data_IF_073996464099
#
_entry.id   IF_073996464099
#
_cell.length_a   1.000
_cell.length_b   1.000
_cell.length_c   1.000
_cell.angle_alpha   90.00
_cell.angle_beta   90.00
_cell.angle_gamma   90.00
#
_symmetry.space_group_name_H-M   'P 1'
#
loop_
_entity.id
_entity.type
_entity.pdbx_description
1 polymer ?
#
# COMPACT_ATOMS: atom_id res chain seq x y z
N UNK A 1 -2.02 10.72 17.59
CA UNK A 1 -1.84 9.61 17.14
C UNK A 1 -1.56 9.98 15.69
N UNK A 2 -2.32 11.02 15.12
CA UNK A 2 -2.48 11.85 14.12
C UNK A 2 -0.84 11.92 13.12
N UNK A 3 -0.04 12.15 14.10
CA UNK A 3 1.21 12.69 13.48
C UNK A 3 2.18 11.70 13.47
N UNK A 4 2.05 10.66 13.73
CA UNK A 4 3.04 9.23 13.61
C UNK A 4 2.85 8.40 12.28
N UNK A 5 1.46 8.61 11.86
CA UNK A 5 0.74 8.21 10.97
C UNK A 5 1.45 8.45 9.56
N UNK A 6 1.63 10.15 9.44
CA UNK A 6 2.02 10.80 8.80
C UNK A 6 3.55 10.59 8.66
N UNK A 7 4.24 10.58 9.74
CA UNK A 7 5.72 10.18 10.00
C UNK A 7 5.89 9.20 9.53
N UNK A 8 5.02 8.00 9.08
CA UNK A 8 5.41 6.72 8.86
C UNK A 8 5.32 6.67 7.06
N UNK A 9 4.23 7.22 6.86
CA UNK A 9 3.94 7.36 5.11
C UNK A 9 4.75 8.22 5.00
N UNK A 10 5.50 9.18 5.58
CA UNK A 10 6.73 9.82 5.18
C UNK A 10 8.17 9.31 4.59
N UNK A 11 8.29 8.42 5.71
CA UNK A 11 9.54 7.43 5.80
C UNK A 11 9.36 5.92 4.78
N UNK A 12 8.20 6.18 4.68
CA UNK A 12 7.90 4.99 3.53
C UNK A 12 7.99 5.28 1.91
N UNK A 13 7.56 6.68 1.97
CA UNK A 13 7.99 7.18 0.83
C UNK A 13 9.23 7.49 0.26
N UNK A 14 10.16 7.93 1.08
CA UNK A 14 11.34 8.08 0.85
C UNK A 14 11.82 7.17 0.83
N UNK A 15 11.57 5.62 1.75
CA UNK A 15 12.63 4.27 0.85
C UNK A 15 11.96 4.20 -0.05
N UNK A 16 10.79 4.03 -0.79
CA UNK A 16 10.49 4.03 -2.12
C UNK A 16 11.03 4.61 -3.32
N UNK A 17 11.35 6.19 -3.27
CA UNK A 17 12.02 6.96 -3.82
C UNK A 17 13.78 6.47 -3.58
N UNK A 18 13.91 6.14 -2.58
CA UNK A 18 15.28 5.41 -2.63
C UNK A 18 16.02 4.87 -3.17
N UNK A 19 14.72 3.72 -3.67
CA UNK A 19 15.14 2.31 -4.34
C UNK A 19 14.98 2.75 -5.99
N UNK A 20 14.60 3.95 -6.54
CA UNK A 20 14.73 4.41 -7.84
C UNK A 20 13.71 4.37 -8.15
N UNK A 21 12.25 4.61 -7.34
CA UNK A 21 11.14 4.53 -7.99
C UNK A 21 10.39 5.73 -7.97
N UNK A 22 9.75 6.37 -8.92
CA UNK A 22 9.37 7.31 -9.48
C UNK A 22 8.19 7.59 -8.47
N UNK A 23 8.14 8.34 -6.95
CA UNK A 23 6.54 8.68 -6.00
C UNK A 23 6.59 9.96 -6.53
N UNK A 24 5.28 9.92 -6.21
CA UNK A 24 4.67 11.09 -6.24
C UNK A 24 4.08 11.20 -4.78
N UNK A 25 3.48 12.04 -3.55
CA UNK A 25 2.84 12.02 -2.77
C UNK A 25 1.96 13.15 -2.50
N UNK A 26 0.65 12.67 -2.24
CA UNK A 26 -0.10 13.36 -1.82
C UNK A 26 -0.83 14.20 -3.48
N UNK A 27 -0.88 13.38 -4.11
CA UNK A 27 -1.51 13.35 -5.79
C UNK A 27 -2.95 14.21 -5.06
N UNK A 28 -2.98 15.42 -6.22
CA UNK A 28 -4.10 15.94 -6.18
C UNK A 28 -5.27 15.10 -7.27
N UNK A 29 -6.88 15.50 -6.88
CA UNK A 29 -7.73 14.59 -7.45
C UNK A 29 -7.61 14.57 -8.76
N UNK A 30 -7.47 15.54 -9.51
CA UNK A 30 -7.36 15.39 -11.62
C UNK A 30 -5.77 14.52 -11.43
N UNK A 31 -4.96 14.46 -10.60
CA UNK A 31 -3.81 13.25 -11.11
C UNK A 31 -4.12 11.86 -10.90
N UNK A 32 -4.68 11.59 -9.38
CA UNK A 32 -5.37 10.33 -8.99
C UNK A 32 -6.37 9.80 -10.65
N UNK A 33 -7.40 11.03 -10.84
CA UNK A 33 -8.38 10.76 -11.77
C UNK A 33 -7.51 10.24 -13.14
N UNK A 34 -5.95 11.26 -13.68
CA UNK A 34 -5.78 10.58 -14.76
C UNK A 34 -4.97 9.58 -14.55
N UNK A 35 -4.59 9.52 -13.36
CA UNK A 35 -3.46 7.96 -13.24
C UNK A 35 -4.15 6.34 -13.21
N UNK A 36 -5.76 6.55 -13.01
CA UNK A 36 -6.44 5.74 -12.87
C UNK A 36 -7.12 5.35 -14.33
N UNK A 37 -7.29 6.26 -14.94
CA UNK A 37 -7.95 6.56 -16.52
C UNK A 37 -7.05 5.71 -17.33
N UNK A 38 -5.34 5.97 -17.28
CA UNK A 38 -4.49 5.34 -17.83
C UNK A 38 -4.26 4.12 -17.44
N UNK A 39 -3.97 3.78 -16.28
CA UNK A 39 -3.93 2.48 -15.94
C UNK A 39 -5.19 1.82 -16.24
N UNK A 40 -6.50 2.13 -16.42
CA UNK A 40 -7.67 1.58 -16.19
C UNK A 40 -8.24 1.10 -14.94
N UNK A 41 -7.99 1.76 -13.93
CA UNK A 41 -7.99 1.30 -12.21
C UNK A 41 -9.27 1.74 -12.15
N UNK A 42 -10.10 1.62 -11.11
CA UNK A 42 -11.63 1.99 -10.55
C UNK A 42 -11.01 2.42 -9.64
N UNK A 43 -11.89 3.40 -8.74
CA UNK A 43 -11.87 4.24 -7.13
C UNK A 43 -12.51 5.06 -6.83
N UNK A 44 -13.04 4.89 -5.47
CA UNK A 44 -13.86 6.15 -5.67
C UNK A 44 -13.10 7.47 -5.58
N UNK A 45 -13.47 8.27 -6.48
CA UNK A 45 -13.18 10.09 -6.81
C UNK A 45 -13.13 10.78 -5.63
N UNK A 46 -13.62 10.30 -4.33
CA UNK A 46 -14.19 11.51 -3.19
C UNK A 46 -12.76 11.02 -2.11
N UNK A 47 -12.36 9.50 -2.25
CA UNK A 47 -11.04 9.47 -1.49
C UNK A 47 -9.60 9.49 -2.33
N UNK A 48 -8.70 10.27 -1.20
CA UNK A 48 -7.00 11.13 -1.46
C UNK A 48 -6.60 9.58 -0.98
N UNK A 49 -6.31 8.57 -1.97
CA UNK A 49 -5.21 7.98 -1.93
C UNK A 49 -3.45 8.40 -1.72
N UNK A 50 -2.58 8.12 -0.93
CA UNK A 50 -1.68 8.15 -0.38
C UNK A 50 -0.63 8.59 -1.76
N UNK A 51 -0.07 7.89 -2.62
CA UNK A 51 0.70 7.88 -3.84
C UNK A 51 0.43 7.70 -5.16
N UNK A 52 1.09 8.23 -6.07
CA UNK A 52 1.42 7.65 -7.15
C UNK A 52 2.92 7.11 -7.32
N UNK A 53 2.60 5.88 -7.70
CA UNK A 53 4.56 5.04 -7.78
C UNK A 53 4.27 4.76 -9.09
N UNK A 54 5.20 5.05 -9.86
CA UNK A 54 5.18 5.07 -11.32
C UNK A 54 4.49 4.82 -11.97
N UNK A 55 3.56 6.64 -11.35
CA UNK A 55 2.02 6.66 -12.56
C UNK A 55 0.92 5.60 -11.70
N UNK A 56 0.93 4.78 -10.95
CA UNK A 56 -0.06 4.18 -10.17
C UNK A 56 -0.45 4.75 -9.18
N UNK A 57 -2.00 4.11 -8.68
CA UNK A 57 -2.29 4.61 -7.43
C UNK A 57 -1.79 3.62 -6.42
N UNK A 58 -1.55 4.11 -5.43
CA UNK A 58 -0.89 3.47 -4.55
C UNK A 58 -1.77 4.18 -2.74
N UNK A 59 -1.89 3.15 -1.75
CA UNK A 59 -2.36 3.87 -0.49
C UNK A 59 -0.97 2.95 0.31
N UNK A 60 -0.91 3.61 1.54
CA UNK A 60 -0.06 3.52 2.22
C UNK A 60 -0.61 2.45 3.68
N UNK A 61 0.25 1.69 3.98
CA UNK A 61 -0.19 1.00 5.53
C UNK A 61 0.60 0.68 6.22
N UNK A 62 0.66 1.16 8.08
CA UNK A 62 2.06 0.95 8.52
C UNK A 62 1.19 0.08 9.69
N UNK A 63 1.61 -0.93 10.04
CA UNK A 63 0.40 -1.96 11.26
C UNK A 63 1.23 -1.31 12.21
N UNK A 64 0.41 -1.66 13.51
CA UNK A 64 1.30 -1.34 14.49
C UNK A 64 2.32 -3.13 14.69
N UNK A 65 3.23 -2.87 15.44
CA UNK A 65 4.36 -3.34 15.84
C UNK A 65 3.66 -5.28 16.42
N UNK A 66 2.16 -5.10 16.97
CA UNK A 66 1.54 -6.10 17.65
C UNK A 66 0.32 -6.71 16.18
N UNK A 67 0.16 -6.03 15.41
CA UNK A 67 -0.80 -6.70 14.48
C UNK A 67 -0.87 -7.88 13.83
N UNK A 68 -1.59 -8.82 14.37
CA UNK A 68 -1.84 -9.88 13.84
C UNK A 68 -2.41 -9.78 12.13
N UNK A 69 -0.88 -10.91 11.58
CA UNK A 69 -1.32 -11.25 10.04
C UNK A 69 -2.80 -10.70 9.23
N UNK A 70 -3.49 -11.84 9.90
CA UNK A 70 -4.67 -11.82 9.66
C UNK A 70 -6.04 -10.33 9.84
N UNK A 71 -5.76 -9.52 10.84
CA UNK A 71 -5.68 -8.06 11.12
C UNK A 71 -5.06 -7.14 9.68
N UNK A 72 -3.59 -7.26 9.44
CA UNK A 72 -3.17 -6.97 8.31
C UNK A 72 -4.41 -6.64 6.85
N UNK A 73 -4.56 -8.12 6.86
CA UNK A 73 -5.47 -8.82 5.88
C UNK A 73 -6.84 -8.02 5.45
N UNK A 74 -7.25 -7.82 6.92
CA UNK A 74 -8.40 -7.13 6.99
C UNK A 74 -8.27 -5.58 6.45
N UNK A 75 -7.52 -4.97 6.68
CA UNK A 75 -7.61 -3.36 6.64
C UNK A 75 -7.21 -3.30 5.17
N UNK A 76 -6.31 -3.92 4.44
CA UNK A 76 -5.99 -4.26 3.38
C UNK A 76 -7.36 -4.32 2.68
N UNK A 77 -8.04 -5.54 2.87
CA UNK A 77 -9.71 -5.57 1.91
C UNK A 77 -10.40 -4.75 2.30
N UNK A 78 -10.41 -4.08 3.41
CA UNK A 78 -11.33 -2.77 4.20
C UNK A 78 -10.64 -2.02 2.63
N UNK A 79 -10.26 -1.28 2.74
CA UNK A 79 -9.34 0.01 1.84
C UNK A 79 -10.09 -0.64 0.22
N UNK A 80 -9.58 -1.50 -0.11
CA UNK A 80 -9.98 -2.40 -1.32
C UNK A 80 -11.46 -2.71 -1.31
N UNK A 81 -12.27 -2.74 -0.49
CA UNK A 81 -13.87 -3.04 -0.70
C UNK A 81 -14.06 -1.16 -0.65
N UNK A 82 -13.58 -0.87 0.03
CA UNK A 82 -14.35 1.03 0.04
C UNK A 82 -13.72 1.84 -1.30
N UNK A 83 -12.84 1.11 -2.14
CA UNK A 83 -12.34 1.80 -3.30
C UNK A 83 -11.69 2.53 -3.60
N UNK A 84 -10.84 2.75 -2.41
CA UNK A 84 -9.37 3.81 -2.05
C UNK A 84 -8.76 3.44 -3.10
N UNK A 85 -8.18 2.44 -3.16
CA UNK A 85 -6.91 2.16 -3.80
C UNK A 85 -7.12 0.73 -4.82
N UNK A 86 -6.10 0.05 -5.42
CA UNK A 86 -6.47 -1.30 -5.60
C UNK A 86 -4.62 -1.83 -5.94
N UNK A 87 -3.85 -0.79 -4.81
CA UNK A 87 -2.53 -1.37 -4.52
C UNK A 87 -2.10 -0.84 -3.46
N UNK A 88 -1.25 -1.09 -2.77
CA UNK A 88 -1.08 -1.14 -1.06
C UNK A 88 0.91 -1.02 -1.40
N UNK A 89 1.22 -0.30 -0.62
CA UNK A 89 2.22 -0.38 0.31
C UNK A 89 2.35 -0.62 1.44
N UNK A 90 2.70 -1.73 2.27
CA UNK A 90 2.92 -2.22 3.33
C UNK A 90 3.96 -1.65 3.90
N UNK A 91 4.09 -0.63 4.72
CA UNK A 91 5.67 -0.09 5.78
C UNK A 91 5.54 -0.72 6.78
N UNK A 92 6.28 -2.20 6.42
CA UNK A 92 6.33 -3.22 7.83
C UNK A 92 7.23 -2.91 8.61
N UNK A 93 8.09 -1.53 8.84
CA UNK A 93 9.16 -1.04 9.49
C UNK A 93 9.18 -1.20 11.11
N UNK A 94 7.75 -0.79 11.86
CA UNK A 94 7.75 -1.37 13.10
C UNK A 94 6.75 -2.69 13.20
N UNK A 95 6.56 -3.31 12.14
CA UNK A 95 5.75 -4.93 12.70
C UNK A 95 7.12 -6.00 12.46
N UNK A 96 6.52 -6.80 13.83
CA UNK A 96 7.22 -7.74 14.33
C UNK A 96 6.84 -8.94 13.73
N UNK A 97 5.60 -9.64 12.80
CA UNK A 97 5.50 -10.53 12.63
C UNK A 97 6.15 -11.31 11.78
N UNK A 98 5.18 -12.48 11.20
CA UNK A 98 5.91 -13.63 10.28
C UNK A 98 5.79 -13.20 8.64
N UNK A 99 7.01 -12.27 8.09
CA UNK A 99 6.80 -11.94 6.63
C UNK A 99 6.27 -13.19 5.84
N UNK A 100 6.73 -14.76 6.22
CA UNK A 100 6.16 -15.94 5.65
C UNK A 100 4.38 -16.02 5.52
N UNK A 101 3.93 -15.92 6.87
CA UNK A 101 2.42 -16.21 7.30
C UNK A 101 1.88 -14.84 6.36
N UNK A 102 2.63 -13.68 6.67
CA UNK A 102 1.47 -12.88 6.04
C UNK A 102 1.69 -12.92 4.60
N UNK A 103 2.48 -13.85 3.48
CA UNK A 103 2.64 -14.17 2.46
C UNK A 103 1.38 -15.28 2.18
N UNK A 104 1.82 -16.02 3.21
CA UNK A 104 0.80 -17.30 2.61
C UNK A 104 -0.70 -16.72 3.21
N UNK A 105 -1.11 -15.94 3.41
CA UNK A 105 -2.30 -15.11 4.28
C UNK A 105 -2.92 -14.83 2.23
N UNK A 106 -1.94 -13.81 2.08
CA UNK A 106 -2.77 -13.00 1.34
C UNK A 106 -2.68 -14.18 -0.05
N UNK A 107 -2.09 -15.17 -0.33
CA UNK A 107 -2.13 -16.73 -1.23
C UNK A 107 -3.05 -17.26 -0.69
N UNK A 108 -3.27 -17.56 0.32
CA UNK A 108 -4.30 -18.75 0.61
C UNK A 108 -5.95 -17.87 0.65
N UNK A 109 -5.98 -16.78 0.89
CA UNK A 109 -7.02 -15.76 0.91
C UNK A 109 -7.45 -14.60 0.13
N UNK A 110 -7.01 -14.64 -1.36
CA UNK A 110 -7.16 -12.73 -2.45
C UNK A 110 -8.17 -12.65 -1.96
N UNK A 111 -7.56 -11.20 -2.47
CA UNK A 111 -8.44 -10.21 -2.06
C UNK A 111 -9.48 -10.09 -3.46
N UNK A 112 -10.22 -9.73 -3.80
CA UNK A 112 -11.04 -9.38 -5.00
C UNK A 112 -10.82 -7.49 -5.51
N UNK A 113 -10.18 -7.37 -6.49
CA UNK A 113 -10.04 -6.06 -6.77
C UNK A 113 -8.34 -5.48 -6.18
N UNK A 114 -7.82 -6.56 -5.52
CA UNK A 114 -6.56 -6.46 -4.83
C UNK A 114 -5.76 -6.69 -6.30
N UNK A 115 -4.80 -5.32 -6.90
CA UNK A 115 -3.82 -5.52 -8.10
C UNK A 115 -2.20 -5.83 -7.73
N UNK A 116 -1.98 -5.48 -6.57
CA UNK A 116 -0.82 -5.07 -6.35
C UNK A 116 -0.68 -5.13 -4.65
N UNK A 117 0.33 -5.64 -3.78
CA UNK A 117 0.71 -5.82 -2.93
C UNK A 117 2.00 -5.54 -2.30
N UNK A 118 3.03 -4.92 -2.23
CA UNK A 118 4.37 -4.63 -2.06
C UNK A 118 4.56 -4.06 -0.19
N UNK A 119 5.81 -4.32 -0.13
CA UNK A 119 5.90 -4.54 1.63
C UNK A 119 7.53 -3.88 1.73
N UNK A 120 7.62 -2.69 2.42
CA UNK A 120 8.36 -2.46 2.70
C UNK A 120 9.69 -2.91 4.16
N UNK A 121 9.97 -4.18 4.04
CA UNK A 121 10.64 -4.29 5.37
C UNK A 121 11.59 -3.50 6.57
N UNK A 122 11.41 -3.81 7.88
CA UNK A 122 12.37 -3.51 8.78
C UNK A 122 14.02 -3.00 7.99
N UNK A 123 14.52 -4.04 7.05
CA UNK A 123 15.42 -3.76 6.44
C UNK A 123 15.58 -2.82 5.24
N UNK A 124 14.58 -2.00 4.96
CA UNK A 124 14.25 -1.11 3.82
C UNK A 124 14.65 -1.74 3.05
N UNK A 125 13.81 -3.19 2.24
CA UNK A 125 14.47 -3.80 1.20
C UNK A 125 12.47 -3.88 0.67
N UNK A 126 12.48 -3.62 -0.98
CA UNK A 126 11.04 -3.90 -1.11
C UNK A 126 10.89 -5.56 -1.53
N UNK A 127 9.99 -5.91 -1.12
CA UNK A 127 9.05 -7.37 -1.58
C UNK A 127 8.03 -7.40 -1.80
N UNK A 128 7.68 -8.19 -3.05
CA UNK A 128 6.54 -8.31 -3.41
C UNK A 128 5.87 -9.71 -2.74
N UNK A 129 4.47 -8.98 -2.31
CA UNK A 129 3.51 -9.73 -1.54
C UNK A 129 2.29 -10.50 -2.36
N UNK A 130 1.73 -9.57 -3.10
CA UNK A 130 0.90 -10.52 -4.44
C UNK A 130 1.58 -9.14 -5.81
N UNK A 131 1.71 -10.54 -6.83
CA UNK A 131 1.88 -10.09 -7.80
C UNK A 131 0.98 -8.80 -8.72
N UNK A 132 1.35 -8.11 -9.28
CA UNK A 132 0.72 -7.65 -10.62
C UNK A 132 0.99 -8.45 -12.16
N UNK A 133 -0.03 -9.11 -12.12
CA UNK A 133 -0.56 -9.98 -13.13
C UNK A 133 -0.57 -8.98 -14.52
#
# INVERSE_FOLDING_TARGET
MAQRSVQLENECADTVAGKGYRLHQNPTKQEVANARADTRDAGDPDKNPDYLVEGHVFDCYSPTASKPVRGIWSEVSQKIGEQQTQRVVLNLQDWRGDLAALRKQFDDWPIPGLKELVAVTPRREIVQIVRRD
#
